data_IF_358509215562
#
_entry.id   IF_358509215562
#
_cell.length_a   1.000
_cell.length_b   1.000
_cell.length_c   1.000
_cell.angle_alpha   90.00
_cell.angle_beta   90.00
_cell.angle_gamma   90.00
#
_symmetry.space_group_name_H-M   'P 1'
#
loop_
_entity.id
_entity.type
_entity.pdbx_description
1 polymer ?
#
# COMPACT_ATOMS: atom_id res chain seq x y z
N UNK A 1 -14.00 -48.31 21.19
CA UNK A 1 -12.75 -46.76 20.46
C UNK A 1 -13.77 -45.76 20.43
N UNK A 2 -13.55 -44.81 20.89
CA UNK A 2 -14.35 -43.41 20.61
C UNK A 2 -12.61 -42.46 20.06
N UNK A 3 -12.89 -42.37 19.33
CA UNK A 3 -11.88 -40.65 18.31
C UNK A 3 -12.38 -39.93 19.27
N UNK A 4 -10.99 -38.75 19.88
CA UNK A 4 -11.61 -37.61 20.20
C UNK A 4 -11.51 -36.36 18.95
N UNK A 5 -12.92 -35.83 19.08
CA UNK A 5 -12.85 -34.42 18.32
C UNK A 5 -11.99 -33.57 18.36
N UNK A 6 -10.79 -33.21 18.02
CA UNK A 6 -10.26 -32.13 18.21
C UNK A 6 -11.11 -30.70 17.76
N UNK A 7 -11.63 -29.95 18.58
CA UNK A 7 -11.97 -28.72 18.64
C UNK A 7 -11.00 -27.27 18.28
N UNK A 8 -11.49 -27.32 16.82
CA UNK A 8 -10.11 -26.07 16.38
C UNK A 8 -10.76 -24.97 17.38
N UNK A 9 -10.41 -24.32 17.94
CA UNK A 9 -10.43 -22.93 18.64
C UNK A 9 -10.22 -21.75 17.69
N UNK A 10 -10.77 -21.71 16.89
CA UNK A 10 -10.88 -20.38 15.89
C UNK A 10 -10.56 -19.02 16.78
N UNK A 11 -9.96 -18.52 17.23
CA UNK A 11 -9.37 -17.16 18.32
C UNK A 11 -9.56 -16.16 16.82
N UNK A 12 -11.21 -15.92 17.03
CA UNK A 12 -11.50 -14.79 16.47
C UNK A 12 -10.76 -13.31 16.75
N UNK A 13 -9.81 -12.75 16.64
CA UNK A 13 -9.22 -11.65 16.86
C UNK A 13 -10.53 -10.40 16.48
N UNK A 14 -10.79 -10.23 17.51
CA UNK A 14 -11.55 -9.13 17.02
C UNK A 14 -10.95 -7.88 17.76
N UNK A 15 -10.57 -7.00 16.32
CA UNK A 15 -9.80 -5.99 16.22
C UNK A 15 -10.90 -4.82 16.96
N UNK A 16 -10.73 -4.55 18.34
CA UNK A 16 -11.50 -3.46 18.68
C UNK A 16 -11.43 -1.90 17.74
N UNK A 17 -12.22 -1.94 16.63
CA UNK A 17 -12.65 -0.78 16.03
C UNK A 17 -12.61 0.57 16.70
N UNK A 18 -11.32 1.05 16.79
CA UNK A 18 -11.48 2.73 17.38
C UNK A 18 -12.38 3.39 16.46
N UNK A 19 -14.00 3.76 16.56
CA UNK A 19 -14.45 4.65 15.87
C UNK A 19 -13.89 5.93 16.36
N UNK A 20 -13.40 6.74 15.33
CA UNK A 20 -12.56 8.11 15.96
C UNK A 20 -14.07 9.14 15.97
N UNK A 21 -14.15 9.46 17.15
CA UNK A 21 -15.22 10.58 17.17
C UNK A 21 -15.13 12.27 16.30
N UNK A 22 -14.65 12.13 15.18
CA UNK A 22 -14.84 13.33 14.55
C UNK A 22 -16.47 13.40 13.85
N UNK A 23 -17.20 14.50 13.89
CA UNK A 23 -18.30 14.60 13.34
C UNK A 23 -18.13 13.92 11.81
N UNK A 24 -17.50 14.97 10.90
CA UNK A 24 -17.41 14.17 9.66
C UNK A 24 -16.54 13.00 8.83
N UNK A 25 -15.96 12.29 10.20
CA UNK A 25 -15.22 11.54 10.18
C UNK A 25 -16.07 10.08 10.71
N UNK A 26 -16.84 10.53 11.61
CA UNK A 26 -18.54 9.20 11.85
C UNK A 26 -19.29 9.18 11.05
N UNK A 27 -19.89 9.91 10.83
CA UNK A 27 -20.61 9.91 9.39
C UNK A 27 -20.80 9.51 7.94
N UNK A 28 -19.05 9.44 7.79
CA UNK A 28 -18.86 9.01 6.71
C UNK A 28 -18.75 7.16 6.44
N UNK A 29 -19.19 6.93 5.25
CA UNK A 29 -19.22 5.61 4.75
C UNK A 29 -17.72 5.19 4.59
N UNK A 30 -16.87 4.46 4.89
CA UNK A 30 -16.05 3.53 5.03
C UNK A 30 -15.94 2.40 4.01
N UNK A 31 -14.70 3.03 3.47
CA UNK A 31 -14.14 1.42 2.54
C UNK A 31 -13.43 0.63 3.43
N UNK A 32 -13.71 -0.58 4.01
CA UNK A 32 -12.38 -1.26 4.79
C UNK A 32 -11.52 -2.36 3.89
N UNK A 33 -10.43 -2.13 4.60
CA UNK A 33 -9.38 -3.38 3.31
C UNK A 33 -8.75 -3.46 4.68
N UNK A 34 -8.18 -5.23 4.63
CA UNK A 34 -6.86 -5.49 5.48
C UNK A 34 -5.75 -5.58 4.60
N UNK A 35 -4.57 -4.59 4.03
CA UNK A 35 -3.43 -4.96 3.90
C UNK A 35 -1.98 -5.63 4.39
N UNK A 36 -1.25 -6.06 4.08
CA UNK A 36 0.05 -6.64 4.77
C UNK A 36 0.95 -5.76 4.12
N UNK A 37 2.26 -4.78 5.14
CA UNK A 37 3.13 -3.79 4.31
C UNK A 37 4.56 -4.76 4.72
N UNK A 38 5.23 -4.82 4.31
CA UNK A 38 6.47 -5.66 4.73
C UNK A 38 6.72 -6.74 5.92
N UNK A 39 5.19 -7.77 5.40
CA UNK A 39 4.67 -8.53 6.44
C UNK A 39 4.07 -8.47 7.92
N UNK A 40 3.51 -7.14 7.87
CA UNK A 40 2.97 -6.75 8.90
C UNK A 40 1.58 -6.42 8.98
N UNK A 41 0.53 -7.08 9.12
CA UNK A 41 -0.69 -6.71 9.06
C UNK A 41 -1.37 -5.41 9.79
N UNK A 42 -2.05 -4.65 8.44
CA UNK A 42 -2.15 -3.26 8.57
C UNK A 42 -4.22 -3.79 8.71
N UNK A 43 -4.67 -2.69 9.01
CA UNK A 43 -6.32 -2.18 8.52
C UNK A 43 -5.72 -0.96 8.41
N UNK A 44 -6.99 -0.62 7.16
CA UNK A 44 -6.94 0.59 6.05
C UNK A 44 -8.06 0.85 6.02
N UNK A 45 -8.50 1.96 5.87
CA UNK A 45 -9.68 2.36 6.10
C UNK A 45 -9.82 4.06 4.81
N UNK A 46 -10.31 4.30 3.86
CA UNK A 46 -10.32 5.30 3.18
C UNK A 46 -11.87 6.08 3.05
N UNK A 47 -12.29 6.87 2.80
CA UNK A 47 -13.30 8.03 2.77
C UNK A 47 -13.34 9.14 1.90
N UNK A 48 -14.36 9.54 1.32
CA UNK A 48 -13.90 10.89 0.67
C UNK A 48 -14.87 12.08 1.91
N UNK A 49 -14.47 13.30 1.92
CA UNK A 49 -15.01 14.17 2.97
C UNK A 49 -14.88 15.53 2.06
N UNK A 50 -16.08 16.16 2.21
CA UNK A 50 -16.69 17.26 1.77
C UNK A 50 -16.34 18.94 3.04
N UNK A 51 -14.47 18.37 3.20
CA UNK A 51 -14.09 19.28 3.95
C UNK A 51 -12.56 19.64 3.64
N UNK A 52 -12.29 21.35 3.62
CA UNK A 52 -10.55 21.33 3.58
C UNK A 52 -9.81 20.04 4.46
N UNK A 53 -8.44 19.85 4.04
CA UNK A 53 -7.49 19.17 4.65
C UNK A 53 -7.35 20.22 5.90
N UNK A 54 -7.31 22.07 6.21
CA UNK A 54 -6.53 22.62 7.50
C UNK A 54 -7.78 22.04 8.26
N UNK A 55 -9.29 22.29 8.26
CA UNK A 55 -10.38 21.90 8.70
C UNK A 55 -10.01 20.80 9.65
N UNK A 56 -9.54 19.26 8.52
CA UNK A 56 -9.67 18.19 9.13
C UNK A 56 -8.57 17.83 10.00
N UNK A 57 -7.44 18.69 10.16
CA UNK A 57 -6.21 18.74 10.36
C UNK A 57 -6.37 19.10 11.59
N UNK A 58 -6.82 20.15 11.65
CA UNK A 58 -7.18 20.93 13.17
C UNK A 58 -7.87 20.26 14.22
N UNK A 59 -8.91 19.96 13.58
CA UNK A 59 -9.90 18.15 14.64
C UNK A 59 -8.96 17.15 14.70
N UNK A 60 -8.42 16.93 14.26
CA UNK A 60 -7.73 15.71 14.64
C UNK A 60 -6.50 15.81 15.61
N UNK A 61 -5.62 17.10 15.49
CA UNK A 61 -4.52 17.20 16.31
C UNK A 61 -5.32 17.68 17.26
N UNK A 62 -6.39 18.71 17.69
CA UNK A 62 -7.43 18.93 18.86
C UNK A 62 -7.92 17.72 19.84
N UNK A 63 -8.22 16.59 19.03
CA UNK A 63 -8.61 15.03 19.43
C UNK A 63 -7.68 14.30 20.04
N UNK A 64 -6.60 14.54 19.25
CA UNK A 64 -5.61 13.45 19.14
C UNK A 64 -4.71 13.96 20.33
N UNK A 65 -4.24 15.33 20.62
CA UNK A 65 -3.51 16.10 21.93
C UNK A 65 -4.79 15.97 23.45
N UNK A 66 -5.83 16.18 23.40
CA UNK A 66 -6.96 15.55 24.54
C UNK A 66 -7.00 14.12 24.63
N UNK A 67 -6.61 12.93 23.84
CA UNK A 67 -6.79 11.63 24.56
C UNK A 67 -4.76 11.72 25.09
N UNK A 68 -4.15 12.10 25.72
CA UNK A 68 -3.17 11.56 26.37
C UNK A 68 -2.20 11.11 26.37
N UNK A 69 -2.16 10.57 24.93
CA UNK A 69 -0.98 9.63 23.97
C UNK A 69 -0.03 10.90 23.59
N UNK A 70 1.30 10.45 23.06
CA UNK A 70 2.24 10.79 22.21
C UNK A 70 1.83 12.32 21.58
N UNK A 71 2.47 13.16 21.71
CA UNK A 71 1.81 14.12 20.77
C UNK A 71 1.67 13.84 19.12
N UNK A 72 0.42 14.06 18.29
CA UNK A 72 0.00 13.85 17.24
C UNK A 72 1.81 14.51 16.24
N UNK A 73 2.43 13.74 15.13
CA UNK A 73 3.14 13.97 14.08
C UNK A 73 2.84 14.46 13.00
N UNK A 74 2.81 15.68 12.15
CA UNK A 74 2.28 16.43 11.28
C UNK A 74 3.66 16.05 10.21
N UNK A 75 3.18 15.45 8.89
CA UNK A 75 4.51 15.35 7.72
C UNK A 75 3.28 15.95 6.39
N UNK A 76 3.91 17.21 6.25
CA UNK A 76 3.61 17.57 4.62
C UNK A 76 4.49 16.66 3.30
N UNK A 77 3.67 16.09 2.87
CA UNK A 77 4.24 15.27 1.58
C UNK A 77 4.11 15.82 0.38
N UNK A 78 4.61 16.03 -0.43
CA UNK A 78 4.30 16.37 -2.18
C UNK A 78 2.37 15.53 -2.42
N UNK A 79 1.39 16.86 -2.24
CA UNK A 79 -0.04 16.12 -2.65
C UNK A 79 -0.61 15.32 -1.75
N UNK A 80 -0.36 15.34 -0.20
CA UNK A 80 -0.62 14.72 0.72
C UNK A 80 -0.20 15.34 2.27
N UNK A 81 -1.11 15.40 3.20
CA UNK A 81 -0.47 15.90 4.69
C UNK A 81 -0.97 14.19 5.08
N UNK A 82 0.46 14.02 6.13
CA UNK A 82 -0.04 12.66 6.91
C UNK A 82 0.17 13.35 8.49
N UNK A 83 -0.92 12.49 9.20
CA UNK A 83 -0.97 12.71 10.70
C UNK A 83 -0.52 11.58 11.07
N UNK A 84 0.34 11.21 12.04
CA UNK A 84 1.11 10.26 12.78
C UNK A 84 0.34 10.08 14.57
N UNK A 85 0.25 9.11 15.12
CA UNK A 85 0.22 9.36 16.46
C UNK A 85 0.49 7.87 17.18
N UNK A 86 0.96 7.51 18.00
CA UNK A 86 1.42 6.06 18.77
C UNK A 86 0.39 6.17 20.13
N UNK A 87 0.01 5.06 19.86
CA UNK A 87 -1.15 4.76 21.32
C UNK A 87 -0.43 3.34 21.96
N UNK A 88 0.34 3.09 22.79
CA UNK A 88 0.49 1.95 22.96
C UNK A 88 1.52 1.50 22.01
N UNK A 89 0.98 0.31 21.66
CA UNK A 89 1.30 -0.89 20.52
C UNK A 89 1.08 -0.62 18.80
N UNK A 90 -0.07 0.50 19.42
CA UNK A 90 -0.66 0.80 18.17
C UNK A 90 0.26 1.82 17.31
N UNK A 91 0.17 1.84 16.42
CA UNK A 91 0.42 3.12 15.73
C UNK A 91 -0.59 3.36 14.38
N UNK A 92 -1.04 4.70 14.55
CA UNK A 92 -2.32 4.87 13.81
C UNK A 92 -1.80 6.43 13.03
N UNK A 93 -1.77 6.22 11.52
CA UNK A 93 -1.67 7.20 10.87
C UNK A 93 -2.47 7.74 9.62
N UNK A 94 -2.82 8.86 9.14
CA UNK A 94 -4.13 9.46 8.83
C UNK A 94 -3.60 10.21 7.46
N UNK A 95 -3.64 10.03 6.36
CA UNK A 95 -2.76 9.90 5.36
C UNK A 95 -4.45 11.47 4.81
N UNK A 96 -3.77 12.67 4.00
CA UNK A 96 -5.06 12.95 3.89
C UNK A 96 -4.84 14.28 2.55
N UNK A 97 -5.52 13.53 1.13
CA UNK A 97 -5.18 13.95 0.25
C UNK A 97 -6.31 14.96 -0.64
N UNK A 98 -5.59 16.27 -1.05
CA UNK A 98 -6.80 17.28 -1.75
C UNK A 98 -7.26 16.56 -2.61
N UNK A 99 -8.58 16.71 -3.40
CA UNK A 99 -9.35 16.03 -4.29
C UNK A 99 -9.62 17.25 -5.64
N UNK A 100 -9.62 17.57 -6.73
CA UNK A 100 -9.71 18.88 -7.43
C UNK A 100 -10.07 19.91 -6.67
N UNK A 101 -10.49 20.86 -6.80
CA UNK A 101 -10.76 22.10 -6.24
C UNK A 101 -10.46 22.23 -4.63
N UNK A 102 -9.43 21.16 -4.11
CA UNK A 102 -9.64 21.20 -2.72
C UNK A 102 -10.53 21.50 -1.28
N UNK A 103 -11.50 21.32 -1.98
CA UNK A 103 -13.13 21.65 -0.98
C UNK A 103 -13.34 20.20 -0.51
N UNK A 104 -13.00 19.05 -1.25
CA UNK A 104 -13.38 17.48 -1.26
C UNK A 104 -11.36 16.90 -0.65
N UNK A 105 -11.38 15.86 -0.09
CA UNK A 105 -10.44 15.27 0.45
C UNK A 105 -10.54 13.61 0.38
N UNK A 106 -9.67 13.12 0.00
CA UNK A 106 -9.59 11.56 0.34
C UNK A 106 -8.71 11.78 1.48
N UNK A 107 -9.43 10.40 2.60
CA UNK A 107 -8.71 10.10 3.69
C UNK A 107 -8.61 8.72 3.78
N UNK A 108 -7.52 8.98 4.14
CA UNK A 108 -6.66 7.10 4.34
C UNK A 108 -6.34 7.02 5.97
N UNK A 109 -7.04 6.28 6.86
CA UNK A 109 -7.26 5.81 8.06
C UNK A 109 -6.02 4.34 7.85
N UNK A 110 -5.14 4.21 8.78
CA UNK A 110 -4.25 3.09 8.94
C UNK A 110 -3.38 2.64 10.12
N UNK A 111 -4.00 1.47 10.77
CA UNK A 111 -3.65 1.20 11.86
C UNK A 111 -2.75 0.15 11.95
N UNK A 112 -1.85 -0.01 12.51
CA UNK A 112 -0.57 -1.14 12.67
C UNK A 112 -0.62 -1.45 14.20
N UNK A 113 -0.19 -2.55 14.40
CA UNK A 113 0.33 -3.25 15.65
C UNK A 113 2.10 -3.16 15.46
N UNK A 114 2.49 -2.13 16.26
CA UNK A 114 4.06 -2.30 16.10
C UNK A 114 4.60 -3.49 16.46
N UNK A 115 4.04 -4.18 17.46
CA UNK A 115 4.48 -5.07 18.75
C UNK A 115 4.39 -6.25 17.78
N UNK A 116 3.47 -6.45 16.64
CA UNK A 116 3.17 -7.34 15.93
C UNK A 116 4.58 -7.95 14.99
N UNK A 117 4.60 -9.46 15.32
CA UNK A 117 5.95 -9.76 14.42
C UNK A 117 5.83 -9.68 12.95
N UNK A 118 6.61 -9.58 12.04
CA UNK A 118 6.49 -9.31 10.52
C UNK A 118 6.39 -10.79 9.90
N UNK A 119 5.52 -11.08 9.35
CA UNK A 119 5.52 -12.76 8.16
C UNK A 119 6.78 -12.34 7.79
N UNK A 120 6.93 -13.18 6.82
CA UNK A 120 8.33 -13.02 6.08
C UNK A 120 7.82 -12.76 4.53
N UNK A 121 8.54 -11.95 3.87
CA UNK A 121 7.92 -10.85 2.76
C UNK A 121 7.86 -11.97 1.67
N UNK A 122 6.91 -12.12 0.95
CA UNK A 122 6.20 -12.54 -0.17
C UNK A 122 7.68 -12.88 -1.23
N UNK A 123 8.26 -13.89 -1.85
CA UNK A 123 9.05 -13.83 -2.85
C UNK A 123 8.57 -12.83 -4.19
N UNK A 124 9.52 -12.54 -4.78
CA UNK A 124 9.51 -12.20 -6.31
C UNK A 124 9.29 -13.14 -6.72
N UNK A 125 7.71 -12.67 -8.05
CA UNK A 125 7.11 -14.16 -8.97
C UNK A 125 8.53 -14.46 -10.16
N UNK A 126 9.43 -13.88 -9.95
CA UNK A 126 10.89 -14.47 -10.87
C UNK A 126 11.96 -13.94 -10.07
N UNK A 127 12.92 -14.11 -10.61
CA UNK A 127 14.13 -13.80 -10.35
C UNK A 127 14.86 -12.66 -10.69
N UNK A 128 15.11 -11.53 -9.65
CA UNK A 128 15.18 -10.56 -9.81
C UNK A 128 16.43 -10.24 -10.66
N UNK A 129 16.64 -8.84 -11.44
CA UNK A 129 18.16 -8.52 -12.04
C UNK A 129 18.61 -8.35 -11.01
N UNK A 130 20.10 -8.52 -10.98
CA UNK A 130 21.44 -8.41 -10.15
C UNK A 130 21.01 -6.14 -10.06
N UNK A 131 21.09 -6.32 -8.70
CA UNK A 131 21.03 -4.70 -8.09
C UNK A 131 19.90 -4.19 -7.63
N UNK A 132 18.80 -5.19 -7.85
CA UNK A 132 17.26 -4.70 -7.64
C UNK A 132 17.21 -4.40 -5.91
N UNK A 133 16.53 -3.70 -5.69
CA UNK A 133 16.47 -3.22 -4.12
C UNK A 133 14.92 -3.49 -3.75
N UNK A 134 14.24 -4.61 -2.92
CA UNK A 134 12.33 -4.32 -2.78
C UNK A 134 12.52 -3.34 -1.24
N UNK A 135 11.76 -2.34 -1.74
CA UNK A 135 12.15 -0.78 -0.89
C UNK A 135 10.66 -1.57 -0.09
N UNK A 136 9.08 -1.91 -1.02
CA UNK A 136 8.08 -2.15 -0.15
C UNK A 136 7.51 -3.76 -0.94
N UNK A 137 6.74 -4.30 0.01
CA UNK A 137 5.74 -4.95 -0.39
C UNK A 137 4.41 -5.12 0.12
N UNK A 138 3.54 -4.93 -0.71
CA UNK A 138 1.93 -4.87 0.30
C UNK A 138 1.29 -6.19 -0.93
N UNK A 139 0.54 -6.53 0.25
CA UNK A 139 0.04 -7.77 0.20
C UNK A 139 -1.88 -6.98 0.37
N UNK A 140 -2.46 -7.79 -0.63
CA UNK A 140 -3.93 -7.51 -0.72
C UNK A 140 -4.94 -8.80 -0.23
N UNK A 141 -4.72 -8.82 0.93
CA UNK A 141 -5.13 -10.14 1.55
C UNK A 141 -7.08 -10.53 1.07
N UNK A 142 -7.72 -9.82 0.84
CA UNK A 142 -9.01 -9.42 0.87
C UNK A 142 -9.32 -9.23 -0.78
N UNK A 143 -8.52 -8.87 -1.52
CA UNK A 143 -8.26 -9.14 -3.22
C UNK A 143 -8.88 -10.45 -3.76
N UNK A 144 -9.85 -10.85 -4.22
CA UNK A 144 -10.08 -11.99 -4.90
C UNK A 144 -9.05 -12.42 -5.49
N UNK A 145 -8.24 -11.56 -5.86
CA UNK A 145 -7.23 -12.02 -7.27
C UNK A 145 -5.60 -12.40 -6.34
N UNK A 146 -5.92 -12.00 -5.11
CA UNK A 146 -4.68 -12.32 -4.50
C UNK A 146 -3.19 -11.30 -4.73
N UNK A 147 -4.11 -9.92 -5.21
CA UNK A 147 -3.13 -9.05 -5.39
C UNK A 147 -1.74 -8.96 -4.26
N UNK A 148 -0.96 -8.41 -5.17
CA UNK A 148 0.50 -8.20 -4.33
C UNK A 148 1.43 -7.22 -5.47
N UNK A 149 1.49 -6.02 -4.26
CA UNK A 149 2.63 -4.80 -5.09
C UNK A 149 4.01 -5.16 -4.18
N UNK A 150 4.85 -4.75 -5.37
CA UNK A 150 6.44 -4.99 -5.19
C UNK A 150 6.86 -3.45 -5.62
N UNK A 151 7.49 -2.48 -4.26
CA UNK A 151 8.00 -1.02 -4.67
C UNK A 151 9.74 -1.68 -4.83
N UNK A 152 10.04 -1.63 -6.04
CA UNK A 152 11.86 -1.72 -6.17
C UNK A 152 12.16 -0.32 -6.25
N UNK A 153 13.95 -0.40 -6.16
CA UNK A 153 14.66 0.62 -6.57
C UNK A 153 15.80 -0.14 -7.64
N UNK A 154 16.09 0.49 -8.69
CA UNK A 154 17.51 -0.24 -9.41
C UNK A 154 18.17 1.34 -9.83
N UNK A 155 19.29 1.14 -9.99
CA UNK A 155 20.27 2.30 -10.48
C UNK A 155 19.96 2.35 -12.08
N UNK A 156 19.13 2.53 -12.76
CA UNK A 156 18.97 2.20 -13.77
C UNK A 156 18.13 3.39 -14.94
N UNK A 157 17.91 3.71 -16.23
CA UNK A 157 16.86 4.33 -16.40
C UNK A 157 15.94 3.68 -16.92
N UNK A 158 14.71 4.09 -16.48
CA UNK A 158 12.91 3.32 -16.74
C UNK A 158 13.35 2.45 -17.91
N UNK A 159 13.69 2.61 -18.76
CA UNK A 159 13.85 1.77 -20.32
C UNK A 159 14.49 0.48 -20.24
N UNK A 160 15.92 0.91 -19.66
CA UNK A 160 16.69 -0.61 -19.28
C UNK A 160 16.15 -0.84 -17.97
N UNK A 161 15.48 -0.23 -17.58
CA UNK A 161 14.72 -1.21 -16.17
C UNK A 161 14.02 -2.38 -16.59
N UNK A 162 12.84 -1.71 -17.51
CA UNK A 162 11.94 -2.65 -17.61
C UNK A 162 12.24 -3.51 -18.92
N UNK A 163 12.88 -3.07 -19.49
CA UNK A 163 14.00 -4.33 -20.32
C UNK A 163 14.35 -5.41 -19.64
N UNK A 164 15.34 -5.54 -18.23
CA UNK A 164 15.82 -6.02 -17.67
C UNK A 164 15.25 -7.11 -16.58
N UNK A 165 13.83 -6.40 -16.46
CA UNK A 165 12.58 -6.98 -15.96
C UNK A 165 11.88 -7.84 -16.73
N UNK A 166 11.79 -7.41 -18.52
CA UNK A 166 10.84 -7.76 -18.82
C UNK A 166 11.80 -9.37 -19.19
N UNK A 167 13.06 -8.85 -19.32
CA UNK A 167 13.91 -10.26 -19.34
C UNK A 167 13.70 -11.02 -18.46
N UNK A 168 13.80 -10.79 -17.39
CA UNK A 168 13.80 -11.59 -16.52
C UNK A 168 12.60 -12.50 -15.87
N UNK A 169 11.29 -12.19 -16.23
CA UNK A 169 9.99 -12.65 -16.50
C UNK A 169 9.75 -13.39 -17.78
N UNK A 170 10.35 -13.40 -18.76
CA UNK A 170 10.18 -14.03 -19.77
C UNK A 170 11.41 -15.58 -19.18
N UNK A 171 12.63 -15.39 -18.74
CA UNK A 171 13.07 -16.42 -18.09
C UNK A 171 12.69 -17.13 -17.30
N UNK A 172 11.18 -16.80 -16.49
CA UNK A 172 10.84 -17.09 -15.48
C UNK A 172 9.38 -17.69 -15.97
N UNK A 173 9.18 -17.80 -17.20
CA UNK A 173 7.87 -18.59 -18.12
C UNK A 173 6.87 -17.40 -18.40
N UNK A 174 7.12 -16.18 -18.32
CA UNK A 174 5.94 -15.12 -18.17
C UNK A 174 5.73 -14.58 -19.88
N UNK A 175 4.93 -14.42 -20.32
CA UNK A 175 4.64 -13.73 -21.91
C UNK A 175 4.25 -12.29 -21.43
N UNK A 176 5.72 -11.70 -22.27
CA UNK A 176 5.54 -10.29 -22.11
C UNK A 176 5.07 -9.67 -23.18
N UNK A 177 3.55 -8.95 -23.12
CA UNK A 177 2.58 -9.01 -23.90
C UNK A 177 2.20 -7.36 -24.78
N UNK A 178 2.83 -6.64 -23.42
CA UNK A 178 2.91 -5.22 -24.09
C UNK A 178 4.02 -4.39 -23.20
N UNK A 179 5.20 -3.17 -23.80
CA UNK A 179 5.93 -2.39 -23.30
C UNK A 179 6.04 -1.07 -24.15
N UNK A 180 5.74 0.05 -23.45
CA UNK A 180 5.29 0.95 -23.80
C UNK A 180 6.49 2.32 -23.05
N UNK A 181 7.43 2.58 -23.70
CA UNK A 181 8.24 3.89 -23.06
C UNK A 181 7.76 5.35 -23.18
N UNK A 182 7.62 6.14 -22.49
CA UNK A 182 6.87 7.60 -22.12
C UNK A 182 7.79 8.50 -21.74
N UNK A 183 8.49 9.71 -22.92
CA UNK A 183 9.05 10.86 -22.35
C UNK A 183 8.43 11.98 -22.66
N UNK A 184 7.76 12.71 -21.46
CA UNK A 184 6.71 13.78 -21.44
C UNK A 184 7.18 14.43 -20.54
N UNK A 185 7.52 15.78 -20.89
CA UNK A 185 8.12 17.29 -20.59
C UNK A 185 9.22 16.70 -18.95
N UNK A 186 9.89 15.71 -19.84
CA UNK A 186 11.26 15.48 -19.15
C UNK A 186 10.99 14.20 -18.12
N UNK A 187 10.23 14.26 -17.71
CA UNK A 187 9.50 12.85 -16.95
C UNK A 187 9.87 11.06 -17.44
N UNK A 188 10.85 10.58 -17.45
CA UNK A 188 11.09 9.54 -18.07
C UNK A 188 9.95 8.61 -17.86
N UNK A 189 9.38 7.55 -17.96
CA UNK A 189 8.39 6.70 -17.73
C UNK A 189 8.41 5.61 -18.72
N UNK A 190 8.41 4.05 -18.17
CA UNK A 190 8.17 2.94 -19.12
C UNK A 190 7.28 2.29 -18.02
N UNK A 191 6.81 0.97 -18.76
CA UNK A 191 5.79 0.11 -18.47
C UNK A 191 5.84 -1.42 -19.35
N UNK A 192 5.50 -2.19 -18.27
CA UNK A 192 5.64 -3.73 -19.14
C UNK A 192 4.53 -4.26 -18.76
N UNK A 193 3.73 -5.06 -19.70
CA UNK A 193 2.48 -5.57 -19.22
C UNK A 193 2.98 -7.44 -19.51
N UNK A 194 3.14 -8.26 -18.71
CA UNK A 194 3.12 -9.55 -18.77
C UNK A 194 1.67 -10.32 -18.29
N UNK A 195 1.95 -11.72 -18.63
CA UNK A 195 1.01 -13.08 -18.36
C UNK A 195 1.67 -14.02 -18.36
N UNK A 196 1.03 -15.22 -17.26
CA UNK A 196 1.30 -16.60 -16.73
C UNK A 196 0.12 -16.94 -16.57
N UNK A 197 -0.41 -18.20 -17.17
CA UNK A 197 -1.70 -18.93 -16.91
C UNK A 197 -2.77 -17.86 -16.24
N UNK A 198 -2.86 -17.40 -15.66
CA UNK A 198 -4.17 -16.95 -14.67
C UNK A 198 -3.71 -16.05 -13.94
N UNK A 199 -2.43 -15.64 -13.78
CA UNK A 199 -1.68 -14.37 -13.34
C UNK A 199 -1.37 -13.88 -14.20
N UNK A 200 -1.27 -12.09 -13.96
CA UNK A 200 -0.66 -10.82 -15.13
C UNK A 200 0.54 -10.27 -13.61
N UNK A 201 1.17 -9.25 -14.07
CA UNK A 201 2.01 -8.61 -14.01
C UNK A 201 2.06 -7.41 -14.46
N UNK A 202 1.86 -6.10 -13.96
CA UNK A 202 2.35 -4.66 -14.31
C UNK A 202 3.17 -4.32 -13.54
N UNK A 203 4.33 -3.60 -14.38
CA UNK A 203 5.55 -2.78 -14.11
C UNK A 203 5.39 -1.52 -14.49
N UNK A 204 5.44 -0.40 -13.63
CA UNK A 204 5.30 0.82 -13.86
C UNK A 204 6.73 1.56 -13.53
N UNK A 205 7.63 1.76 -14.11
CA UNK A 205 9.05 2.57 -13.82
C UNK A 205 9.17 3.90 -14.10
N UNK A 206 9.43 4.74 -13.34
CA UNK A 206 9.33 6.49 -13.48
C UNK A 206 11.11 6.52 -12.96
N UNK A 207 11.62 7.13 -13.54
CA UNK A 207 13.41 7.84 -13.10
C UNK A 207 12.70 8.47 -11.64
N UNK A 208 13.64 8.44 -10.26
CA UNK A 208 13.75 8.96 -9.18
C UNK A 208 15.32 9.22 -8.60
N UNK A 209 15.82 10.27 -8.35
CA UNK A 209 17.04 10.27 -8.13
C UNK A 209 17.84 9.75 -8.42
N UNK A 210 18.93 8.73 -8.54
CA UNK A 210 19.80 8.47 -8.86
C UNK A 210 19.80 6.92 -9.74
N UNK A 211 18.84 6.88 -9.79
CA UNK A 211 18.13 5.31 -10.33
C UNK A 211 16.40 5.34 -10.64
N UNK A 212 15.37 4.13 -10.60
CA UNK A 212 14.36 4.56 -10.79
C UNK A 212 13.69 3.64 -10.00
N UNK A 213 12.35 3.99 -9.59
CA UNK A 213 11.37 3.59 -8.79
C UNK A 213 10.80 2.97 -9.92
N UNK A 214 10.22 1.42 -9.19
CA UNK A 214 9.55 1.11 -10.04
C UNK A 214 8.50 -0.06 -9.11
N UNK A 215 7.08 0.13 -9.49
CA UNK A 215 6.14 -0.61 -8.80
C UNK A 215 5.59 -1.60 -10.26
N UNK A 216 5.92 -2.75 -9.01
CA UNK A 216 5.17 -3.86 -9.93
C UNK A 216 4.00 -4.63 -9.02
N UNK A 217 2.56 -4.87 -9.64
CA UNK A 217 1.57 -5.26 -9.62
C UNK A 217 1.61 -6.35 -10.19
N UNK A 218 1.52 -8.22 -9.10
CA UNK A 218 1.09 -9.25 -9.61
C UNK A 218 -0.46 -9.31 -8.91
N UNK A 219 -1.16 -10.54 -9.62
CA UNK A 219 -2.54 -10.97 -9.79
C UNK A 219 -3.04 -11.31 -10.00
N UNK A 220 -4.07 -12.17 -9.97
CA UNK A 220 -5.05 -13.12 -10.97
C UNK A 220 -5.78 -12.29 -11.91
N UNK A 221 -6.11 -12.45 -13.22
CA UNK A 221 -6.59 -11.59 -14.32
C UNK A 221 -8.37 -11.48 -13.86
N UNK A 222 -8.70 -10.32 -14.35
CA UNK A 222 -10.37 -9.83 -13.79
C UNK A 222 -10.71 -10.76 -15.10
N UNK A 223 -11.63 -11.59 -14.65
CA UNK A 223 -12.55 -12.26 -15.58
C UNK A 223 -14.12 -11.25 -15.75
#
# INVERSE_FOLDING_TARGET
MLTPRRATFGIVVASALVVLPLPPLVAAEWTAMRVRVNGIEMAVRTTQLDASPDAVIRQLLTLWSSQGSTPPSLVELPGRTVIGRQRGVIHETISLRPLGDGQRISVEYAAQDISAMPRGRPPLPFIAPTGTQILQVVEFPDDPRAARQFVLHLRRTPAVAVQSLGAALRTSGWSVARRTIADRAGEQAAMLFAERASEQVEVIARAEGDGVRVVLRVGGRAH
#
